data_IF_288014939537
#
_entry.id   IF_288014939537
#
_cell.length_a   1.000
_cell.length_b   1.000
_cell.length_c   1.000
_cell.angle_alpha   90.00
_cell.angle_beta   90.00
_cell.angle_gamma   90.00
#
_symmetry.space_group_name_H-M   'P 1'
#
loop_
_entity.id
_entity.type
_entity.pdbx_description
1 polymer ?
#
# COMPACT_ATOMS: atom_id res chain seq x y z
N UNK A 1 -4.59 -22.20 4.22
CA UNK A 1 -5.02 -20.56 3.82
C UNK A 1 -6.35 -21.33 3.31
N UNK A 2 -7.51 -20.60 4.08
CA UNK A 2 -9.00 -20.81 3.95
C UNK A 2 -9.57 -19.68 2.43
N UNK A 3 -10.09 -20.65 2.20
CA UNK A 3 -11.17 -19.75 1.54
C UNK A 3 -11.58 -18.27 1.37
N UNK A 4 -11.61 -17.74 2.42
CA UNK A 4 -11.71 -15.98 2.89
C UNK A 4 -10.56 -15.62 2.83
N UNK A 5 -8.95 -15.92 3.10
CA UNK A 5 -7.81 -15.33 2.66
C UNK A 5 -7.56 -15.51 1.52
N UNK A 6 -7.68 -16.59 0.40
CA UNK A 6 -7.62 -16.95 -0.79
C UNK A 6 -8.18 -15.61 -1.23
N UNK A 7 -9.34 -15.30 -0.96
CA UNK A 7 -10.17 -14.37 -1.74
C UNK A 7 -9.61 -12.46 -1.61
N UNK A 8 -9.36 -12.49 0.00
CA UNK A 8 -8.83 -11.33 0.24
C UNK A 8 -7.37 -11.08 -0.43
N UNK A 9 -6.82 -12.55 -0.73
CA UNK A 9 -5.46 -11.79 -1.23
C UNK A 9 -5.42 -11.57 -2.69
N UNK A 10 -6.21 -12.28 -3.32
CA UNK A 10 -6.87 -12.10 -4.94
C UNK A 10 -6.69 -10.10 -4.76
N UNK A 11 -7.88 -9.76 -4.01
CA UNK A 11 -8.10 -8.91 -4.10
C UNK A 11 -7.41 -7.52 -3.76
N UNK A 12 -6.58 -7.87 -2.84
CA UNK A 12 -5.38 -7.21 -2.60
C UNK A 12 -4.43 -6.84 -3.89
N UNK A 13 -4.01 -8.08 -4.55
CA UNK A 13 -3.09 -8.10 -5.59
C UNK A 13 -3.82 -7.67 -6.60
N UNK A 14 -5.25 -7.73 -6.86
CA UNK A 14 -6.09 -6.59 -7.69
C UNK A 14 -6.06 -5.03 -7.26
N UNK A 15 -6.02 -4.88 -5.91
CA UNK A 15 -5.85 -3.85 -6.18
C UNK A 15 -4.22 -2.98 -5.96
N UNK A 16 -3.44 -3.42 -5.85
CA UNK A 16 -2.20 -3.03 -5.96
C UNK A 16 -1.73 -2.89 -7.58
N UNK A 17 -2.12 -3.67 -8.35
CA UNK A 17 -2.14 -3.42 -9.33
C UNK A 17 -2.78 -2.28 -10.23
N UNK A 18 -3.13 -1.82 -9.27
CA UNK A 18 -4.27 -0.67 -10.11
C UNK A 18 -3.76 0.62 -9.80
N UNK A 19 -2.91 0.64 -8.19
CA UNK A 19 -2.96 1.80 -7.66
C UNK A 19 -1.33 1.69 -7.05
N UNK A 20 -0.43 0.55 -7.64
CA UNK A 20 0.55 0.90 -6.91
C UNK A 20 0.67 0.74 -5.39
N UNK A 21 2.00 0.07 -4.90
CA UNK A 21 1.90 -0.55 -3.54
C UNK A 21 1.93 0.69 -2.30
N UNK A 22 2.36 2.04 -2.76
CA UNK A 22 1.89 3.54 -2.34
C UNK A 22 0.71 3.64 -1.62
N UNK A 23 -0.12 2.78 -2.29
CA UNK A 23 -1.73 2.54 -1.94
C UNK A 23 -1.95 2.18 -0.74
N UNK A 24 -1.75 1.39 -0.27
CA UNK A 24 -1.16 0.62 0.76
C UNK A 24 -0.81 1.28 2.03
N UNK A 25 0.20 2.45 2.13
CA UNK A 25 0.52 2.61 3.06
C UNK A 25 -0.13 3.78 3.87
N UNK A 26 0.24 3.40 5.10
CA UNK A 26 -0.05 4.56 5.64
C UNK A 26 0.06 5.73 5.51
N UNK A 27 0.52 6.18 5.03
CA UNK A 27 1.07 7.78 4.04
C UNK A 27 0.16 7.94 3.12
N UNK A 28 -0.76 7.31 2.70
CA UNK A 28 -1.69 6.61 1.12
C UNK A 28 -1.81 8.11 1.21
N UNK A 29 -2.80 8.96 2.31
CA UNK A 29 -3.45 10.03 2.68
C UNK A 29 -2.67 11.19 2.36
N UNK A 30 -1.54 11.25 3.09
CA UNK A 30 -0.59 12.23 3.04
C UNK A 30 0.11 13.19 1.83
N UNK A 31 -0.87 13.11 0.81
CA UNK A 31 -0.36 13.36 -0.79
C UNK A 31 0.17 15.11 -1.27
N UNK A 32 0.65 15.22 0.16
CA UNK A 32 1.37 16.72 -0.11
C UNK A 32 2.41 16.72 0.73
N UNK A 33 2.91 15.40 1.79
CA UNK A 33 3.63 15.20 2.54
C UNK A 33 5.24 15.57 1.74
N UNK A 34 5.51 15.96 2.39
CA UNK A 34 7.50 15.96 2.03
C UNK A 34 8.05 13.95 2.25
N UNK A 35 7.34 13.59 2.67
CA UNK A 35 7.69 12.00 3.02
C UNK A 35 7.01 10.86 1.97
N UNK A 36 6.46 11.61 0.99
CA UNK A 36 5.93 10.35 0.47
C UNK A 36 6.40 10.25 -1.03
N UNK A 37 6.41 8.83 -1.17
CA UNK A 37 7.01 8.20 -2.52
C UNK A 37 6.31 8.97 -3.99
N UNK A 38 5.12 9.01 -3.21
CA UNK A 38 4.16 9.34 -4.86
C UNK A 38 4.46 10.49 -5.77
N UNK A 39 4.81 11.48 -5.07
CA UNK A 39 5.51 12.90 -5.59
C UNK A 39 6.73 12.84 -5.84
N UNK A 40 7.57 12.33 -6.36
CA UNK A 40 9.31 12.49 -6.47
C UNK A 40 9.10 11.41 -7.74
N UNK A 41 9.53 12.41 -8.83
CA UNK A 41 9.66 12.16 -10.41
C UNK A 41 10.95 11.37 -10.49
N UNK A 42 11.89 11.89 -9.87
CA UNK A 42 13.25 11.31 -9.71
C UNK A 42 13.98 10.41 -9.42
N UNK A 43 12.66 9.98 -8.14
CA UNK A 43 13.28 8.83 -7.21
C UNK A 43 13.42 7.49 -8.02
N UNK A 44 14.40 6.79 -8.22
CA UNK A 44 14.57 5.61 -8.37
C UNK A 44 14.27 4.80 -7.20
N UNK A 45 13.50 4.55 -6.69
CA UNK A 45 12.77 3.31 -5.62
C UNK A 45 12.09 3.96 -4.82
N UNK A 46 11.60 2.86 -3.83
CA UNK A 46 10.18 2.83 -2.76
C UNK A 46 10.92 2.95 -1.48
N UNK A 47 9.91 3.17 -0.77
CA UNK A 47 10.66 3.60 0.73
C UNK A 47 11.10 2.52 1.54
N UNK A 48 10.37 0.96 1.12
CA UNK A 48 11.38 0.15 1.74
C UNK A 48 12.51 -0.50 1.12
N UNK A 49 13.34 0.28 -0.13
CA UNK A 49 14.37 -0.05 -0.76
C UNK A 49 15.20 1.01 -0.45
N UNK A 50 15.08 2.08 -0.68
CA UNK A 50 16.22 3.17 -0.60
C UNK A 50 16.86 3.67 0.77
N UNK A 51 16.02 3.60 1.44
CA UNK A 51 16.44 4.08 3.58
C UNK A 51 16.06 5.43 3.45
N UNK A 52 15.47 6.10 2.31
CA UNK A 52 15.54 8.21 2.20
C UNK A 52 14.51 8.23 3.09
N UNK A 53 13.77 7.23 2.98
CA UNK A 53 12.33 7.57 3.97
C UNK A 53 11.87 6.94 5.45
N UNK A 54 10.77 7.22 6.34
CA UNK A 54 9.87 6.46 7.15
C UNK A 54 9.88 4.83 6.19
N UNK A 55 10.40 3.69 7.00
CA UNK A 55 10.54 2.47 5.91
C UNK A 55 8.72 2.26 5.83
N UNK A 56 8.45 1.87 4.58
CA UNK A 56 7.00 1.40 4.75
C UNK A 56 6.03 0.98 5.29
N UNK A 57 5.25 1.50 5.99
CA UNK A 57 4.40 0.84 7.35
C UNK A 57 2.77 0.44 5.90
N UNK A 58 2.18 -0.94 6.66
CA UNK A 58 0.90 -1.37 6.04
C UNK A 58 0.23 -0.75 6.42
N UNK A 59 -0.97 -0.18 6.27
CA UNK A 59 -1.99 0.09 6.61
C UNK A 59 -3.15 -0.98 6.54
N UNK A 60 -3.68 -1.67 7.92
CA UNK A 60 -4.23 -2.48 8.35
C UNK A 60 -5.59 -2.03 7.86
N UNK A 61 -5.98 -1.00 7.78
CA UNK A 61 -7.80 -0.53 7.69
C UNK A 61 -7.76 -1.48 6.49
N UNK A 62 -6.55 -1.47 5.38
CA UNK A 62 -6.58 -1.67 3.60
C UNK A 62 -7.06 -3.00 3.44
N UNK A 63 -6.47 -4.17 4.20
CA UNK A 63 -6.92 -5.03 4.73
C UNK A 63 -8.31 -5.48 5.51
N UNK A 64 -8.91 -4.82 5.83
CA UNK A 64 -10.18 -4.74 6.83
C UNK A 64 -11.56 -4.36 5.90
N UNK A 65 -11.13 -2.92 4.97
CA UNK A 65 -12.03 -2.65 3.79
C UNK A 65 -11.76 -4.08 2.72
N UNK A 66 -10.89 -4.85 2.83
CA UNK A 66 -10.94 -5.95 1.67
C UNK A 66 -11.53 -7.35 2.30
N UNK A 67 -11.99 -7.59 3.44
CA UNK A 67 -12.57 -8.77 3.82
C UNK A 67 -13.68 -8.69 3.07
N UNK A 68 -14.74 -9.70 3.25
CA UNK A 68 -15.92 -9.51 2.90
C UNK A 68 -16.86 -9.20 4.31
N UNK A 69 -16.98 -7.92 4.53
CA UNK A 69 -18.46 -7.32 5.44
C UNK A 69 -19.44 -9.19 5.17
N UNK A 70 -19.52 -9.18 6.42
CA UNK A 70 -20.15 -10.58 6.73
C UNK A 70 -21.70 -10.71 6.28
#
# INVERSE_FOLDING_TARGET
MTTAEARTRKRYNAYLRRHGRCAVCTMRAAGSSPAHCKGWPDRQGSCDTDGKLPVFRFDESVLEGMRDES
#
